data_IF_056597972498
#
_entry.id   IF_056597972498
#
_cell.length_a   1.000
_cell.length_b   1.000
_cell.length_c   1.000
_cell.angle_alpha   90.00
_cell.angle_beta   90.00
_cell.angle_gamma   90.00
#
_symmetry.space_group_name_H-M   'P 1'
#
loop_
_entity.id
_entity.type
_entity.pdbx_description
1 polymer ?
#
# COMPACT_ATOMS: atom_id res chain seq x y z
N UNK A 1 32.15 -43.17 20.99
CA UNK A 1 30.98 -43.31 19.77
C UNK A 1 30.28 -41.95 19.07
N UNK A 2 30.84 -41.47 18.15
CA UNK A 2 29.85 -40.68 17.80
C UNK A 2 28.39 -41.00 17.38
N UNK A 3 27.45 -40.27 17.10
CA UNK A 3 26.36 -40.74 16.50
C UNK A 3 25.67 -39.29 15.92
N UNK A 4 25.67 -39.30 14.82
CA UNK A 4 25.14 -38.31 13.85
C UNK A 4 23.32 -38.17 14.21
N UNK A 5 22.86 -36.62 14.00
CA UNK A 5 21.58 -36.30 14.21
C UNK A 5 21.45 -36.26 12.35
N UNK A 6 21.22 -37.07 11.41
CA UNK A 6 20.87 -36.64 10.27
C UNK A 6 18.96 -36.87 10.21
N UNK A 7 18.38 -34.98 9.64
CA UNK A 7 17.41 -34.97 9.42
C UNK A 7 17.36 -34.61 8.38
N UNK A 8 16.78 -35.29 7.51
CA UNK A 8 16.53 -35.23 6.05
C UNK A 8 14.60 -34.51 6.17
N UNK A 9 15.35 -33.84 4.83
CA UNK A 9 14.14 -32.95 3.97
C UNK A 9 12.72 -33.14 4.46
N UNK A 10 12.06 -31.85 3.94
CA UNK A 10 11.04 -31.81 2.78
C UNK A 10 11.20 -30.40 2.33
N UNK A 11 11.50 -29.83 1.40
CA UNK A 11 11.37 -28.98 0.50
C UNK A 11 10.07 -29.15 0.13
N UNK A 12 9.13 -28.33 0.13
CA UNK A 12 7.70 -27.60 -0.48
C UNK A 12 8.12 -27.38 -1.99
N UNK A 13 8.59 -27.79 -2.70
CA UNK A 13 8.68 -27.36 -4.13
C UNK A 13 7.43 -27.31 -4.94
N UNK A 14 6.54 -26.37 -4.77
CA UNK A 14 5.24 -25.59 -4.94
C UNK A 14 5.58 -25.30 -6.84
N UNK A 15 5.78 -26.22 -7.49
CA UNK A 15 5.23 -25.62 -9.10
C UNK A 15 3.59 -25.70 -9.18
N UNK A 16 3.42 -23.97 -8.73
CA UNK A 16 2.59 -23.72 -9.73
C UNK A 16 2.73 -23.34 -11.01
N UNK A 17 2.15 -23.83 -12.02
CA UNK A 17 2.23 -22.94 -13.15
C UNK A 17 1.85 -21.59 -13.14
N UNK A 18 2.58 -20.86 -12.91
CA UNK A 18 2.04 -18.96 -13.05
C UNK A 18 2.43 -18.54 -14.19
N UNK A 19 1.55 -18.66 -14.94
CA UNK A 19 1.34 -17.71 -16.80
C UNK A 19 1.82 -16.57 -16.35
N UNK A 20 2.94 -16.57 -16.82
CA UNK A 20 3.91 -15.37 -16.94
C UNK A 20 3.32 -14.28 -17.82
N UNK A 21 2.33 -12.86 -17.33
CA UNK A 21 1.32 -12.25 -18.20
C UNK A 21 2.28 -11.35 -18.49
N UNK A 22 3.63 -11.41 -18.22
CA UNK A 22 5.05 -10.12 -18.92
C UNK A 22 5.84 -10.74 -20.43
N UNK A 23 5.25 -11.38 -20.97
CA UNK A 23 5.90 -11.46 -22.54
C UNK A 23 5.35 -10.08 -23.33
N UNK A 24 6.35 -9.28 -23.26
CA UNK A 24 6.27 -8.27 -23.94
C UNK A 24 6.25 -8.76 -25.53
N UNK A 25 5.39 -8.86 -26.35
CA UNK A 25 4.87 -8.77 -27.41
C UNK A 25 3.97 -9.45 -28.06
N UNK A 26 2.58 -8.46 -28.26
CA UNK A 26 1.42 -9.05 -29.49
C UNK A 26 0.75 -7.25 -29.59
N UNK A 27 1.50 -7.38 -30.71
CA UNK A 27 0.98 -6.31 -31.98
C UNK A 27 -0.62 -6.64 -32.17
N UNK A 28 -1.67 -7.06 -31.35
CA UNK A 28 -2.45 -7.17 -31.90
C UNK A 28 -3.21 -6.20 -31.53
N UNK A 29 -3.74 -5.00 -32.23
CA UNK A 29 -4.50 -4.39 -32.35
C UNK A 29 -6.09 -4.92 -32.56
N UNK A 30 -6.68 -5.37 -31.63
CA UNK A 30 -7.81 -5.92 -31.47
C UNK A 30 -9.12 -5.17 -32.18
N UNK A 31 -10.11 -5.85 -32.57
CA UNK A 31 -11.50 -5.20 -33.40
C UNK A 31 -12.24 -4.22 -32.44
N UNK A 32 -12.92 -2.86 -33.20
CA UNK A 32 -13.66 -2.18 -31.95
C UNK A 32 -14.61 -3.26 -31.35
N UNK A 33 -15.11 -4.20 -31.92
CA UNK A 33 -16.10 -5.43 -31.32
C UNK A 33 -15.26 -5.95 -29.39
N UNK A 34 -14.18 -6.40 -29.65
CA UNK A 34 -13.06 -6.68 -29.30
C UNK A 34 -12.32 -5.86 -27.70
N UNK A 35 -12.77 -4.56 -28.20
CA UNK A 35 -12.34 -3.33 -27.36
C UNK A 35 -13.30 -3.50 -26.39
N UNK A 36 -14.98 -3.03 -27.18
CA UNK A 36 -15.84 -2.94 -26.08
C UNK A 36 -16.25 -4.39 -25.31
N UNK A 37 -16.20 -5.58 -26.11
CA UNK A 37 -16.16 -6.76 -25.04
C UNK A 37 -15.44 -6.97 -23.73
N UNK A 38 -14.04 -6.29 -24.04
CA UNK A 38 -12.87 -6.44 -23.32
C UNK A 38 -13.17 -5.55 -21.62
N UNK A 39 -13.86 -4.37 -22.02
CA UNK A 39 -14.16 -3.26 -21.08
C UNK A 39 -15.17 -3.70 -19.74
N UNK A 40 -15.92 -4.09 -20.96
CA UNK A 40 -17.16 -4.95 -20.40
C UNK A 40 -17.31 -6.31 -19.62
N UNK A 41 -16.39 -6.83 -19.47
CA UNK A 41 -16.09 -7.98 -19.11
C UNK A 41 -15.04 -7.36 -17.75
N UNK A 42 -14.22 -6.49 -17.86
CA UNK A 42 -13.51 -5.99 -16.93
C UNK A 42 -14.61 -5.25 -15.19
N UNK A 43 -15.39 -4.54 -16.03
CA UNK A 43 -16.02 -3.64 -15.38
C UNK A 43 -17.44 -4.81 -14.83
N UNK A 44 -17.60 -5.99 -15.74
CA UNK A 44 -18.48 -6.85 -14.71
C UNK A 44 -17.44 -7.89 -13.55
N UNK A 45 -16.64 -8.33 -14.05
CA UNK A 45 -16.00 -9.41 -13.33
C UNK A 45 -14.98 -7.93 -11.59
N UNK A 46 -14.92 -6.71 -11.73
CA UNK A 46 -15.09 -5.30 -10.72
C UNK A 46 -16.26 -5.01 -10.04
N UNK A 47 -17.52 -5.24 -10.65
CA UNK A 47 -18.70 -5.33 -9.89
C UNK A 47 -18.82 -6.86 -9.20
N UNK A 48 -18.62 -7.58 -9.71
CA UNK A 48 -19.03 -8.71 -8.78
C UNK A 48 -18.22 -9.00 -8.14
N UNK A 49 -16.64 -8.45 -7.56
CA UNK A 49 -15.71 -8.87 -6.61
C UNK A 49 -15.90 -7.56 -5.48
N UNK A 50 -16.70 -6.47 -6.19
CA UNK A 50 -16.87 -5.08 -4.91
C UNK A 50 -18.21 -5.20 -4.19
N UNK A 51 -19.44 -6.17 -4.82
CA UNK A 51 -20.64 -6.56 -4.72
C UNK A 51 -20.83 -7.82 -3.58
N UNK A 52 -19.99 -8.34 -3.96
CA UNK A 52 -19.94 -10.06 -3.39
C UNK A 52 -19.40 -9.55 -1.69
N UNK A 53 -20.20 -9.66 -0.64
CA UNK A 53 -19.23 -9.42 0.50
C UNK A 53 -20.13 -10.26 1.99
N UNK A 54 -19.42 -10.86 2.12
CA UNK A 54 -20.07 -11.83 3.70
C UNK A 54 -20.01 -10.83 4.85
N UNK A 55 -21.12 -11.34 5.96
CA UNK A 55 -21.48 -11.03 6.92
C UNK A 55 -19.71 -10.05 7.80
N UNK A 56 -18.75 -10.91 7.83
CA UNK A 56 -17.54 -10.54 8.33
C UNK A 56 -17.15 -9.20 7.84
N UNK A 57 -17.08 -9.20 6.34
CA UNK A 57 -16.73 -7.62 5.59
C UNK A 57 -17.74 -6.75 5.36
N UNK A 58 -18.94 -7.03 5.79
CA UNK A 58 -19.68 -5.89 6.00
C UNK A 58 -19.40 -5.00 7.08
N UNK A 59 -19.58 -5.68 8.57
CA UNK A 59 -19.40 -5.62 9.95
C UNK A 59 -17.72 -4.43 9.65
N UNK A 60 -16.97 -5.18 9.57
CA UNK A 60 -15.56 -4.48 9.07
C UNK A 60 -15.75 -3.35 8.11
N UNK A 61 -16.48 -3.14 7.37
CA UNK A 61 -16.46 -1.96 6.06
C UNK A 61 -17.56 -1.37 7.07
N UNK A 62 -18.47 -1.20 7.85
CA UNK A 62 -18.82 -0.80 8.55
C UNK A 62 -18.21 0.10 10.00
N UNK A 63 -17.20 -0.84 10.84
CA UNK A 63 -16.53 -0.40 11.61
C UNK A 63 -15.50 0.48 11.37
N UNK A 64 -14.91 0.90 10.31
CA UNK A 64 -13.87 0.91 9.38
C UNK A 64 -14.16 2.29 9.09
N UNK A 65 -15.34 2.47 8.20
CA UNK A 65 -15.84 3.65 7.96
C UNK A 65 -16.11 4.56 9.05
N UNK A 66 -16.98 4.05 9.80
CA UNK A 66 -17.46 4.83 11.64
C UNK A 66 -15.73 5.44 11.94
N UNK A 67 -14.81 4.63 12.02
CA UNK A 67 -13.65 4.95 12.63
C UNK A 67 -13.30 5.82 12.01
N UNK A 68 -12.62 5.82 10.51
CA UNK A 68 -12.63 6.87 9.85
C UNK A 68 -13.07 8.60 10.01
N UNK A 69 -14.59 8.36 9.56
CA UNK A 69 -15.16 9.49 10.14
C UNK A 69 -15.31 10.03 11.45
N UNK A 70 -15.42 9.85 12.50
CA UNK A 70 -14.98 10.28 13.84
C UNK A 70 -13.86 10.50 14.17
N UNK A 71 -12.30 9.93 13.57
CA UNK A 71 -11.29 10.62 13.40
C UNK A 71 -10.79 11.64 12.75
N UNK A 72 -11.85 11.86 11.19
CA UNK A 72 -12.14 13.71 10.52
C UNK A 72 -12.49 14.11 11.63
N UNK A 73 -13.84 13.68 12.37
CA UNK A 73 -14.51 14.90 12.88
C UNK A 73 -13.88 15.34 14.21
N UNK A 74 -12.90 14.61 14.38
CA UNK A 74 -12.19 14.53 16.41
C UNK A 74 -10.67 15.26 15.70
N UNK A 75 -11.13 16.76 14.98
CA UNK A 75 -10.15 17.59 14.42
C UNK A 75 -9.06 17.97 16.02
N UNK A 76 -9.24 18.19 16.80
CA UNK A 76 -8.45 18.02 17.86
C UNK A 76 -6.80 17.26 18.39
N UNK A 77 -6.43 16.38 17.50
CA UNK A 77 -5.47 15.52 17.67
C UNK A 77 -4.26 15.77 16.86
N UNK A 78 -3.15 16.35 17.34
CA UNK A 78 -2.14 16.50 17.15
C UNK A 78 -1.35 15.32 16.65
N UNK A 79 -0.84 14.89 15.54
CA UNK A 79 0.55 14.35 15.27
C UNK A 79 1.84 14.39 15.53
N UNK A 80 2.44 13.71 16.28
CA UNK A 80 3.70 13.84 16.33
C UNK A 80 4.62 13.44 15.46
N UNK A 81 4.65 12.90 14.42
CA UNK A 81 5.12 11.95 13.05
C UNK A 81 6.02 12.89 12.34
N UNK A 82 5.68 14.66 12.22
CA UNK A 82 6.82 15.38 11.99
C UNK A 82 6.85 16.39 12.81
N UNK A 83 7.65 17.03 12.66
CA UNK A 83 8.15 18.43 13.03
C UNK A 83 7.28 19.81 13.30
N UNK A 84 6.58 19.50 12.08
CA UNK A 84 5.39 20.02 11.99
C UNK A 84 3.59 19.54 12.38
N UNK A 85 3.35 20.19 13.27
CA UNK A 85 1.52 20.08 13.64
C UNK A 85 0.79 19.97 12.61
N UNK A 86 0.53 18.70 12.03
CA UNK A 86 -0.28 18.46 11.11
C UNK A 86 -1.62 17.92 11.89
N UNK A 87 -2.45 17.60 11.40
CA UNK A 87 -3.66 17.04 12.15
C UNK A 87 -3.93 15.80 12.07
N UNK A 88 -3.93 14.97 13.18
CA UNK A 88 -3.62 12.90 12.70
C UNK A 88 -5.09 12.44 11.70
N UNK A 89 -5.83 13.05 11.64
CA UNK A 89 -6.96 12.61 10.54
C UNK A 89 -5.86 13.00 8.70
N UNK A 90 -4.83 13.51 8.87
CA UNK A 90 -3.94 13.68 7.74
C UNK A 90 -2.91 13.24 7.33
N UNK A 91 -2.42 12.59 8.54
CA UNK A 91 -0.88 12.04 8.80
C UNK A 91 -1.77 10.31 8.52
N UNK A 92 -1.17 10.01 7.49
CA UNK A 92 -1.12 8.28 6.96
C UNK A 92 -1.14 7.17 8.04
N UNK A 93 0.26 7.46 8.67
CA UNK A 93 0.81 6.07 9.77
C UNK A 93 -0.65 6.29 11.11
N UNK A 94 -0.59 7.44 11.34
CA UNK A 94 -1.46 8.53 12.39
C UNK A 94 -3.25 7.29 12.31
N UNK A 95 -3.72 7.44 10.96
CA UNK A 95 -4.76 7.40 10.88
C UNK A 95 -4.79 5.93 10.71
N UNK A 96 -4.16 5.28 9.99
CA UNK A 96 -3.76 3.58 10.04
C UNK A 96 -3.50 3.38 11.69
N UNK A 97 -2.85 4.10 12.45
CA UNK A 97 -2.81 3.21 13.98
C UNK A 97 -4.21 3.50 14.88
N UNK A 98 -4.88 4.66 14.49
CA UNK A 98 -5.96 5.25 15.38
C UNK A 98 -7.24 4.20 14.77
N UNK A 99 -7.42 4.01 13.55
CA UNK A 99 -8.12 2.72 12.67
C UNK A 99 -8.32 1.56 13.18
N UNK A 100 -6.82 1.35 12.83
CA UNK A 100 -6.37 -0.30 13.83
C UNK A 100 -6.80 -0.12 15.70
N UNK A 101 -6.78 0.87 15.91
CA UNK A 101 -6.94 0.77 17.96
C UNK A 101 -8.86 0.82 18.03
N UNK A 102 -9.51 1.83 16.84
CA UNK A 102 -10.60 1.42 17.18
C UNK A 102 -11.45 -0.05 16.46
N UNK A 103 -10.78 -0.97 15.44
CA UNK A 103 -11.25 -1.54 15.28
C UNK A 103 -11.27 -3.05 16.54
N UNK A 104 -9.87 -2.82 17.14
CA UNK A 104 -8.82 -3.76 18.42
C UNK A 104 -9.41 -3.32 19.58
N UNK A 105 -9.96 -2.22 19.80
CA UNK A 105 -10.99 -1.43 20.81
C UNK A 105 -12.59 -2.53 20.34
N UNK A 106 -13.12 -2.59 19.49
CA UNK A 106 -14.59 -3.34 18.90
C UNK A 106 -14.73 -4.91 19.08
N UNK A 107 -13.26 -5.04 19.46
CA UNK A 107 -12.78 -6.68 19.24
C UNK A 107 -12.23 -7.38 18.22
N UNK A 108 -11.66 -6.57 17.50
CA UNK A 108 -10.98 -7.50 15.98
C UNK A 108 -9.95 -7.55 16.17
N UNK A 109 -9.40 -8.65 15.68
CA UNK A 109 -8.41 -8.80 15.88
C UNK A 109 -7.51 -7.98 14.41
N UNK A 110 -7.42 -6.95 14.70
CA UNK A 110 -6.92 -5.88 13.62
C UNK A 110 -5.23 -5.48 13.73
N UNK A 111 -4.70 -5.26 13.17
CA UNK A 111 -3.00 -5.43 12.92
C UNK A 111 -2.30 -4.37 11.68
N UNK A 112 -1.76 -3.63 11.88
CA UNK A 112 -0.75 -2.69 11.00
C UNK A 112 -0.09 -3.81 9.96
N UNK A 113 -0.05 -3.80 8.86
CA UNK A 113 0.55 -4.97 8.04
C UNK A 113 1.62 -4.31 7.28
N UNK A 114 3.06 -4.42 7.36
CA UNK A 114 3.90 -3.39 6.28
C UNK A 114 4.67 -4.73 5.10
N UNK A 115 3.97 -4.56 4.19
CA UNK A 115 5.16 -5.43 3.12
C UNK A 115 6.26 -4.62 2.70
N UNK A 116 7.30 -5.68 2.22
CA UNK A 116 8.60 -5.00 1.66
C UNK A 116 9.01 -6.43 0.32
N UNK A 117 9.11 -5.78 -0.60
CA UNK A 117 9.73 -6.66 -1.99
C UNK A 117 11.12 -5.84 -2.31
N UNK A 118 12.15 -6.92 -2.91
CA UNK A 118 13.23 -6.31 -3.48
C UNK A 118 13.06 -6.39 -5.22
N UNK A 119 13.79 -5.70 -5.47
CA UNK A 119 13.98 -5.27 -6.86
C UNK A 119 14.25 -6.93 -7.49
N UNK A 120 13.20 -7.00 -8.64
CA UNK A 120 13.45 -8.32 -9.47
C UNK A 120 13.43 -7.60 -11.07
N UNK A 121 13.64 -8.78 -11.73
CA UNK A 121 14.15 -8.47 -13.52
C UNK A 121 12.56 -7.57 -13.63
N UNK A 122 11.13 -8.22 -13.20
CA UNK A 122 10.31 -6.96 -13.90
C UNK A 122 9.95 -5.90 -13.52
N UNK A 123 10.09 -6.08 -11.92
CA UNK A 123 9.90 -5.14 -10.88
C UNK A 123 10.48 -4.15 -10.07
N UNK A 124 11.01 -3.09 -9.51
CA UNK A 124 11.73 -2.13 -8.45
C UNK A 124 10.92 -2.75 -7.27
N UNK A 125 12.17 -2.65 -6.12
CA UNK A 125 11.99 -2.88 -4.58
C UNK A 125 10.82 -1.90 -4.31
N UNK A 126 9.86 -2.08 -3.12
CA UNK A 126 8.87 -1.18 -2.66
C UNK A 126 8.77 -1.92 -1.08
N UNK A 127 7.57 -0.71 -0.66
CA UNK A 127 7.28 -1.35 0.38
C UNK A 127 5.73 0.20 0.46
N UNK A 128 4.97 -1.68 1.67
CA UNK A 128 3.89 -0.66 1.55
C UNK A 128 2.87 -1.27 2.71
N UNK A 129 2.23 -0.18 3.73
CA UNK A 129 1.54 -0.33 4.51
C UNK A 129 -0.20 -0.21 4.77
N UNK A 130 -0.49 -0.74 5.42
CA UNK A 130 -2.05 -0.97 5.09
C UNK A 130 -2.58 -2.15 6.58
N UNK A 131 -4.15 -1.96 6.78
CA UNK A 131 -4.35 -2.97 7.68
C UNK A 131 -4.90 -4.43 7.30
N UNK A 132 -4.91 -5.15 8.29
CA UNK A 132 -5.65 -6.39 8.23
C UNK A 132 -6.53 -6.85 8.58
N UNK A 133 -7.42 -7.94 9.48
CA UNK A 133 -7.75 -8.69 10.36
C UNK A 133 -7.80 -9.92 10.06
N UNK A 134 -7.73 -10.50 11.19
CA UNK A 134 -7.48 -12.10 10.93
C UNK A 134 -8.82 -12.66 11.82
N UNK A 135 -9.62 -12.74 11.22
CA UNK A 135 -10.83 -13.69 11.59
C UNK A 135 -10.56 -15.03 12.09
N UNK A 136 -10.79 -15.96 13.60
CA UNK A 136 -10.38 -17.33 13.93
C UNK A 136 -11.48 -17.93 14.44
N UNK A 137 -12.96 -17.45 14.02
CA UNK A 137 -14.50 -17.95 14.57
C UNK A 137 -14.66 -18.98 13.74
N UNK A 138 -13.46 -19.30 12.79
CA UNK A 138 -13.79 -20.45 11.41
C UNK A 138 -12.93 -21.44 11.82
N UNK A 139 -13.47 -22.84 12.49
CA UNK A 139 -12.80 -23.67 12.96
C UNK A 139 -11.49 -24.61 11.92
N UNK A 140 -11.94 -24.07 10.32
CA UNK A 140 -11.52 -24.93 9.03
C UNK A 140 -9.94 -23.82 9.06
N UNK A 141 -10.68 -22.63 9.02
CA UNK A 141 -9.39 -21.97 8.29
C UNK A 141 -9.45 -20.42 9.10
N UNK A 142 -8.30 -19.64 9.30
CA UNK A 142 -8.28 -18.32 9.10
C UNK A 142 -8.43 -17.29 8.16
N UNK A 143 -9.42 -16.63 8.70
CA UNK A 143 -10.59 -15.98 7.31
C UNK A 143 -8.97 -13.99 7.13
N UNK A 144 -8.44 -13.89 6.51
CA UNK A 144 -7.50 -12.89 6.44
C UNK A 144 -8.89 -11.66 5.45
N UNK A 145 -8.99 -10.02 6.27
CA UNK A 145 -9.33 -9.77 5.14
C UNK A 145 -8.49 -8.27 5.37
N UNK A 146 -8.48 -7.87 3.96
CA UNK A 146 -7.14 -6.73 3.90
C UNK A 146 -8.01 -5.41 3.84
N UNK A 147 -7.60 -4.12 5.08
CA UNK A 147 -8.53 -2.94 4.52
C UNK A 147 -7.20 -1.94 4.10
N UNK A 148 -7.66 -1.12 3.13
CA UNK A 148 -6.86 0.15 2.70
C UNK A 148 -7.81 1.22 2.71
N UNK A 149 -7.25 2.01 3.09
CA UNK A 149 -7.72 3.54 3.33
C UNK A 149 -8.08 4.66 1.93
N UNK A 150 -7.05 4.17 1.29
CA UNK A 150 -7.01 5.16 0.14
C UNK A 150 -7.02 4.55 -1.49
N UNK A 151 -7.90 3.32 -1.35
CA UNK A 151 -7.83 2.42 -2.06
C UNK A 151 -7.74 2.47 -3.85
N UNK A 152 -8.37 3.79 -4.10
CA UNK A 152 -8.91 4.21 -4.98
C UNK A 152 -7.63 4.78 -6.18
N UNK A 153 -7.03 6.15 -5.02
CA UNK A 153 -5.52 6.41 -5.30
C UNK A 153 -4.38 5.72 -5.82
N UNK A 154 -4.35 4.68 -5.20
CA UNK A 154 -3.36 3.36 -5.43
C UNK A 154 -3.28 2.76 -7.36
N UNK A 155 -4.67 3.29 -7.50
CA UNK A 155 -5.10 2.75 -9.28
C UNK A 155 -5.30 4.42 -10.33
N UNK A 156 -5.21 5.20 -9.51
CA UNK A 156 -5.17 6.36 -10.37
C UNK A 156 -4.15 6.56 -11.54
N UNK A 157 -4.20 6.91 -12.96
CA UNK A 157 -3.01 7.24 -13.89
C UNK A 157 -3.59 8.66 -14.49
N UNK A 158 -2.00 9.24 -14.38
CA UNK A 158 -2.81 10.46 -15.21
C UNK A 158 -3.15 11.00 -16.57
N UNK A 159 -2.28 9.88 -17.73
CA UNK A 159 -2.79 9.87 -18.81
C UNK A 159 -3.53 7.96 -19.02
N UNK A 160 -4.81 8.13 -17.99
CA UNK A 160 -5.71 7.54 -18.15
C UNK A 160 -6.59 7.38 -19.62
N UNK A 161 -7.24 6.22 -20.06
CA UNK A 161 -8.43 6.38 -21.25
C UNK A 161 -9.47 6.71 -20.15
N UNK A 162 -11.07 7.01 -21.28
CA UNK A 162 -12.18 7.40 -20.05
C UNK A 162 -12.79 6.13 -19.26
N UNK A 163 -12.22 4.72 -20.86
CA UNK A 163 -12.91 3.75 -20.22
C UNK A 163 -12.03 3.06 -18.97
N UNK A 164 -11.07 2.96 -18.62
CA UNK A 164 -9.99 2.79 -17.19
C UNK A 164 -10.47 3.53 -16.60
N UNK A 165 -10.61 5.19 -16.38
CA UNK A 165 -11.37 6.03 -15.42
C UNK A 165 -12.69 5.56 -15.17
N UNK A 166 -13.52 5.23 -15.81
CA UNK A 166 -14.40 4.42 -15.44
C UNK A 166 -14.52 3.24 -14.61
N UNK A 167 -13.19 2.42 -14.65
CA UNK A 167 -12.84 1.26 -13.75
C UNK A 167 -12.56 1.98 -12.25
N UNK A 168 -11.98 2.80 -12.12
CA UNK A 168 -11.40 3.35 -11.27
C UNK A 168 -12.23 4.39 -10.56
N UNK A 169 -12.99 5.09 -10.88
CA UNK A 169 -14.52 5.66 -10.54
C UNK A 169 -15.65 4.87 -9.86
N UNK A 170 -15.50 3.47 -10.06
CA UNK A 170 -16.10 2.44 -9.20
C UNK A 170 -15.52 1.99 -7.75
N UNK A 171 -14.47 2.39 -7.50
CA UNK A 171 -13.80 1.78 -6.61
C UNK A 171 -14.11 2.59 -5.33
N UNK A 172 -14.41 1.56 -4.34
CA UNK A 172 -14.17 2.25 -3.18
C UNK A 172 -12.62 2.96 -2.71
N UNK A 173 -13.06 4.33 -1.96
CA UNK A 173 -11.82 4.82 -1.05
C UNK A 173 -10.88 4.26 -0.01
N UNK A 174 -12.10 3.33 0.74
CA UNK A 174 -12.26 2.57 2.15
C UNK A 174 -12.23 1.09 1.11
N UNK A 175 -11.76 0.17 0.71
CA UNK A 175 -11.23 -1.09 0.50
C UNK A 175 -10.98 -1.99 1.67
N UNK A 176 -12.39 -3.09 1.61
CA UNK A 176 -12.28 -4.17 2.69
C UNK A 176 -12.78 -5.23 1.99
N UNK A 177 -12.00 -6.32 2.32
CA UNK A 177 -12.14 -7.44 1.70
C UNK A 177 -10.95 -8.57 1.31
N UNK A 178 -11.73 -9.67 1.34
CA UNK A 178 -10.83 -11.22 1.47
C UNK A 178 -9.51 -10.81 0.21
N UNK A 179 -8.48 -11.32 0.85
CA UNK A 179 -7.46 -11.85 0.02
C UNK A 179 -7.89 -11.96 -1.76
N UNK A 180 -8.47 -13.40 -1.88
CA UNK A 180 -8.54 -13.43 -3.12
C UNK A 180 -9.45 -12.39 -4.06
N UNK A 181 -10.97 -11.58 -3.36
CA UNK A 181 -11.28 -10.95 -4.23
C UNK A 181 -10.16 -9.58 -4.47
N UNK A 182 -9.56 -9.46 -3.48
CA UNK A 182 -8.18 -8.31 -3.87
C UNK A 182 -7.32 -8.47 -5.09
N UNK A 183 -6.77 -9.87 -4.98
CA UNK A 183 -6.40 -10.56 -6.24
C UNK A 183 -6.98 -10.21 -7.18
N UNK A 184 -7.96 -10.47 -7.56
CA UNK A 184 -8.84 -10.40 -8.54
C UNK A 184 -9.41 -9.11 -8.78
N UNK A 185 -9.19 -7.88 -7.96
CA UNK A 185 -9.43 -6.60 -8.40
C UNK A 185 -7.94 -6.19 -9.03
N UNK A 186 -7.08 -5.82 -8.70
CA UNK A 186 -5.51 -6.09 -8.83
C UNK A 186 -5.20 -6.46 -10.04
N UNK A 187 -5.84 -7.71 -10.69
CA UNK A 187 -5.63 -8.12 -12.06
C UNK A 187 -6.74 -7.30 -12.89
N UNK A 188 -7.79 -7.32 -12.58
CA UNK A 188 -8.90 -6.72 -13.05
C UNK A 188 -8.10 -5.20 -13.87
N UNK A 189 -7.43 -4.18 -12.66
CA UNK A 189 -7.49 -2.98 -12.77
C UNK A 189 -5.52 -3.38 -13.45
N UNK A 190 -5.02 -3.81 -13.26
CA UNK A 190 -3.74 -4.00 -13.93
C UNK A 190 -3.59 -4.29 -15.69
N UNK A 191 -4.58 -5.87 -15.94
CA UNK A 191 -5.10 -5.44 -17.22
C UNK A 191 -5.25 -4.30 -18.19
N UNK A 192 -6.79 -3.81 -17.31
CA UNK A 192 -7.50 -2.51 -17.81
C UNK A 192 -6.17 -1.50 -18.19
N UNK A 193 -4.88 -1.44 -17.19
CA UNK A 193 -4.07 0.01 -17.39
C UNK A 193 -3.31 -0.47 -18.18
N UNK A 194 -2.24 -2.13 -18.40
CA UNK A 194 -2.07 -2.47 -19.62
C UNK A 194 -2.71 -2.14 -21.21
N UNK A 195 -4.44 -2.41 -21.28
CA UNK A 195 -4.86 -1.95 -22.20
C UNK A 195 -4.80 -0.37 -23.19
N UNK A 196 -5.18 0.34 -21.72
CA UNK A 196 -4.80 1.90 -21.72
C UNK A 196 -3.59 2.53 -21.95
N UNK A 197 -2.66 1.94 -21.63
CA UNK A 197 -1.29 2.47 -22.06
C UNK A 197 -1.17 2.29 -23.37
N UNK A 198 -1.03 0.53 -23.60
CA UNK A 198 -1.21 0.26 -24.89
C UNK A 198 -1.51 1.02 -26.12
N UNK A 199 -3.28 1.24 -25.98
CA UNK A 199 -3.73 2.38 -26.68
C UNK A 199 -3.42 3.77 -26.88
N UNK A 200 -3.09 4.39 -25.47
CA UNK A 200 -2.59 5.32 -25.85
C UNK A 200 -0.60 5.38 -26.10
N UNK A 201 -0.66 4.02 -27.12
CA UNK A 201 0.97 4.56 -27.16
C UNK A 201 2.09 4.87 -25.96
N UNK A 202 1.96 4.10 -25.08
CA UNK A 202 2.90 4.58 -23.63
C UNK A 202 3.24 3.14 -22.89
N UNK A 203 4.30 3.30 -22.43
CA UNK A 203 4.60 2.19 -21.87
C UNK A 203 4.06 2.15 -20.26
N UNK A 204 3.89 0.75 -19.68
CA UNK A 204 2.85 0.72 -18.69
C UNK A 204 4.83 1.06 -17.40
N UNK A 205 4.57 1.72 -16.44
CA UNK A 205 5.48 1.82 -15.54
C UNK A 205 5.49 0.24 -14.66
N UNK A 206 6.76 0.16 -13.92
CA UNK A 206 6.91 -1.05 -13.20
C UNK A 206 5.83 -1.04 -12.39
N UNK A 207 5.78 -0.09 -11.84
CA UNK A 207 4.75 -0.03 -10.49
C UNK A 207 3.24 -0.10 -10.64
N UNK A 208 2.75 -0.26 -11.95
CA UNK A 208 1.75 -0.41 -12.05
C UNK A 208 1.27 -1.81 -12.67
N UNK A 209 2.67 -2.18 -13.22
CA UNK A 209 2.38 -3.83 -13.44
C UNK A 209 1.84 -5.23 -12.36
N UNK A 210 0.88 -6.09 -12.61
CA UNK A 210 0.55 -6.97 -11.81
C UNK A 210 1.28 -7.82 -10.20
N UNK A 211 2.19 -8.14 -10.64
CA UNK A 211 3.16 -8.66 -10.16
C UNK A 211 3.78 -7.57 -9.02
N UNK A 212 3.85 -5.87 -9.60
CA UNK A 212 4.42 -5.37 -8.21
C UNK A 212 2.71 -4.99 -7.64
N UNK A 213 1.82 -4.68 -8.13
CA UNK A 213 0.54 -4.24 -7.41
C UNK A 213 0.26 -5.42 -6.35
N UNK A 214 0.08 -6.39 -6.73
CA UNK A 214 0.27 -7.70 -5.95
C UNK A 214 1.01 -7.88 -4.90
N UNK A 215 2.45 -7.67 -5.08
CA UNK A 215 3.47 -7.91 -3.70
C UNK A 215 2.78 -6.57 -2.66
N UNK A 216 2.50 -5.48 -3.03
CA UNK A 216 1.83 -4.25 -1.90
C UNK A 216 0.99 -5.00 -0.75
N UNK A 217 -0.30 -5.69 -1.04
CA UNK A 217 -0.69 -6.40 -0.11
C UNK A 217 -0.06 -7.77 0.23
N UNK A 218 0.35 -9.07 -0.76
CA UNK A 218 -0.14 -10.04 -1.01
C UNK A 218 1.51 -10.56 -0.72
N UNK A 219 2.41 -9.51 -0.72
CA UNK A 219 3.79 -10.58 -0.08
C UNK A 219 3.69 -10.68 0.98
N UNK A 220 5.01 -10.85 1.58
CA UNK A 220 5.54 -11.33 2.92
C UNK A 220 5.34 -9.80 3.31
N UNK A 221 4.21 -10.04 4.74
CA UNK A 221 3.62 -8.93 5.68
C UNK A 221 4.89 -8.98 7.35
N UNK A 222 5.23 -8.20 7.45
CA UNK A 222 5.22 -8.12 9.12
C UNK A 222 4.33 -7.36 9.61
N UNK A 223 3.48 -8.29 10.36
CA UNK A 223 1.90 -8.00 10.87
C UNK A 223 2.49 -7.30 12.57
N UNK A 224 1.70 -5.91 12.73
CA UNK A 224 2.32 -5.48 14.18
C UNK A 224 0.36 -5.37 15.21
N UNK A 225 0.28 -6.18 15.77
CA UNK A 225 -1.05 -5.98 16.87
C UNK A 225 -0.52 -5.00 18.18
N UNK A 226 0.44 -4.87 18.55
CA UNK A 226 1.53 -4.09 19.45
C UNK A 226 0.34 -2.40 19.33
N UNK A 227 -0.48 -2.23 19.01
CA UNK A 227 -0.82 -0.60 18.97
C UNK A 227 -1.70 -0.99 19.78
N UNK A 228 -1.73 -1.53 21.01
CA UNK A 228 -2.12 -0.76 22.85
C UNK A 228 -0.73 -0.82 23.54
N UNK A 229 -1.03 0.40 23.92
CA UNK A 229 0.52 1.06 25.01
C UNK A 229 1.28 2.18 24.39
N UNK A 230 0.98 3.77 23.60
CA UNK A 230 1.37 4.52 24.27
C UNK A 230 0.62 5.15 25.41
N UNK A 231 0.79 3.75 26.58
CA UNK A 231 0.83 4.90 28.00
C UNK A 231 1.43 5.90 27.96
N UNK A 232 1.20 7.38 28.04
CA UNK A 232 2.22 8.02 28.65
C UNK A 232 2.39 7.47 30.21
N UNK A 233 4.04 6.75 30.18
CA UNK A 233 4.49 6.10 31.11
C UNK A 233 5.52 5.96 30.96
N UNK A 234 6.53 6.92 31.59
CA UNK A 234 7.59 7.16 32.06
C UNK A 234 8.29 5.43 31.89
N UNK A 235 9.02 5.01 31.10
CA UNK A 235 10.46 4.33 31.32
C UNK A 235 11.31 4.17 30.07
N UNK A 236 12.13 4.76 31.25
CA UNK A 236 13.77 5.07 30.50
C UNK A 236 14.69 3.89 30.50
N UNK A 237 14.56 3.52 28.83
CA UNK A 237 15.31 2.51 28.00
C UNK A 237 16.45 3.30 27.35
N UNK A 238 17.28 3.72 27.61
CA UNK A 238 18.85 4.42 26.96
C UNK A 238 18.78 3.72 25.55
N UNK A 239 18.46 4.30 24.57
CA UNK A 239 18.87 4.14 23.38
C UNK A 239 20.21 4.71 23.21
N UNK A 240 21.29 4.25 22.55
CA UNK A 240 22.29 4.68 22.35
C UNK A 240 22.60 5.92 21.14
N UNK A 241 22.85 7.29 21.25
CA UNK A 241 22.50 8.09 20.30
C UNK A 241 23.10 7.39 18.94
N UNK A 242 22.10 7.72 17.86
CA UNK A 242 22.51 7.64 16.56
C UNK A 242 24.04 8.70 16.33
N UNK A 243 25.12 8.23 15.81
CA UNK A 243 26.12 8.92 15.16
C UNK A 243 25.75 9.58 13.86
N UNK A 244 25.68 10.90 14.02
CA UNK A 244 25.99 11.90 12.57
C UNK A 244 26.25 11.21 11.89
N UNK A 245 26.17 10.34 10.54
CA UNK A 245 27.58 10.25 9.54
C UNK A 245 27.18 12.04 8.40
N UNK A 246 28.14 12.69 8.46
CA UNK A 246 28.52 13.92 8.03
C UNK A 246 28.85 13.54 6.42
N UNK A 247 27.69 13.68 5.75
CA UNK A 247 27.42 14.07 4.50
C UNK A 247 29.29 14.65 4.02
N UNK A 248 29.31 13.76 2.59
CA UNK A 248 30.81 14.38 1.73
C UNK A 248 30.76 15.16 0.55
N UNK A 249 29.22 15.96 0.72
CA UNK A 249 28.95 16.77 -0.31
C UNK A 249 28.73 18.18 -0.16
N UNK A 250 29.63 18.93 0.78
CA UNK A 250 29.58 20.52 1.00
C UNK A 250 31.11 20.55 0.90
N UNK A 251 31.42 21.01 0.03
CA UNK A 251 32.60 21.32 -0.28
C UNK A 251 32.81 22.89 0.19
N UNK A 252 33.25 23.22 1.17
CA UNK A 252 32.96 24.50 1.42
C UNK A 252 33.98 25.39 0.47
N UNK A 253 33.10 26.36 -0.29
CA UNK A 253 33.42 27.44 -0.97
C UNK A 253 33.38 28.44 -0.14
N UNK A 254 34.15 29.06 1.00
CA UNK A 254 34.49 30.10 1.68
C UNK A 254 35.26 30.57 2.13
N UNK A 255 36.24 30.22 1.68
CA UNK A 255 37.84 30.89 1.85
C UNK A 255 38.28 30.89 0.60
N UNK A 256 39.24 32.82 0.73
CA UNK A 256 39.03 33.64 -0.24
C UNK A 256 38.38 34.70 -1.05
N UNK A 257 37.90 35.35 -0.59
CA UNK A 257 38.18 36.90 -0.70
C UNK A 257 38.41 38.40 0.24
N UNK A 258 39.04 38.72 -0.10
CA UNK A 258 39.14 40.11 0.97
C UNK A 258 38.72 41.14 1.09
N UNK A 259 38.54 41.29 2.43
CA UNK A 259 37.19 42.35 2.97
C UNK A 259 36.95 43.88 2.26
N UNK A 260 35.86 43.82 0.84
CA UNK A 260 35.44 45.48 1.05
C UNK A 260 34.82 45.52 1.93
N UNK A 261 35.05 47.00 2.55
CA UNK A 261 33.24 47.40 3.71
C UNK A 261 32.97 48.58 2.63
N UNK A 262 31.98 48.34 2.02
CA UNK A 262 31.09 49.27 1.46
C UNK A 262 29.85 49.88 2.41
N UNK A 263 30.81 51.60 2.86
CA UNK A 263 29.78 52.22 3.46
C UNK A 263 29.06 52.60 2.42
N UNK A 264 27.91 52.75 3.44
CA UNK A 264 26.35 52.73 2.48
C UNK A 264 26.11 54.12 2.72
N UNK A 265 26.27 55.52 1.31
CA UNK A 265 25.73 56.50 1.60
C UNK A 265 24.12 56.91 1.64
N UNK A 266 23.74 57.52 2.24
CA UNK A 266 22.34 57.97 2.05
C UNK A 266 22.21 59.19 1.90
N UNK A 267 21.83 59.35 0.23
CA UNK A 267 21.58 61.46 -0.13
C UNK A 267 19.75 60.99 -0.60
N UNK A 268 19.39 62.76 0.70
CA UNK A 268 18.29 63.06 0.09
C UNK A 268 18.22 62.87 -1.31
#
# INVERSE_FOLDING_TARGET
>A
MMFATSSSSDEFQSNEMELDLDEDDDESVGSVVENKSFWDNQHQILQTNLYRTGSLESRLRNATKEAVRDIQQNTKMVCSCSTQITVRSTCRNCLLLQVSRRLQNAGYNSAICKTKWKTSPTIPSGEHTFLDVIDRTNKKQDVRVIIELNFRAEFEMAKASEEYNGLVRKLPEVYVGKVERLSNIIKVLCMGAKRCMKENKMHLGPWRKHKYMEAKWLGPCKRDTSTTFLSIGYSEVMMPKPKAKASLLTVDLLEKLPNMHCTAVEVL
#
